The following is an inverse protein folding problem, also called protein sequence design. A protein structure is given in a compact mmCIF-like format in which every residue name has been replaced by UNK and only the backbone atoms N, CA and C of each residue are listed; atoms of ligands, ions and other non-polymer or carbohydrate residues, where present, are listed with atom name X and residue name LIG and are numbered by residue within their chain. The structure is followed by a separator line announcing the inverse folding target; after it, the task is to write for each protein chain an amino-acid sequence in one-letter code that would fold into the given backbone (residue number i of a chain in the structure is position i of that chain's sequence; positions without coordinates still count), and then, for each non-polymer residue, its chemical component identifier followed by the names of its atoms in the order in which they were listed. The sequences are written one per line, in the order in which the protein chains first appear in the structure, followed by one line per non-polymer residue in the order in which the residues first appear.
data_IF_273183407790
#
_entry.id   IF_273183407790
#
_cell.length_a   1.000
_cell.length_b   1.000
_cell.length_c   1.000
_cell.angle_alpha   90.00
_cell.angle_beta   90.00
_cell.angle_gamma   90.00
#
_symmetry.space_group_name_H-M   'P 1'
#
loop_
_entity.id
_entity.type
_entity.pdbx_description
1 polymer ?
#
# COMPACT_ATOMS: atom_id res chain seq x y z
N UNK A 1 -34.09 -52.33 10.18
CA UNK A 1 -32.84 -52.06 9.66
C UNK A 1 -32.06 -50.73 9.61
N UNK A 2 -31.47 -49.97 10.63
CA UNK A 2 -30.89 -48.70 10.97
C UNK A 2 -29.40 -48.80 10.64
N UNK A 3 -28.52 -47.90 9.80
CA UNK A 3 -27.90 -47.34 9.13
C UNK A 3 -27.20 -46.37 9.45
N UNK A 4 -26.53 -45.98 11.15
CA UNK A 4 -26.29 -44.61 11.55
C UNK A 4 -24.85 -44.50 9.99
N UNK A 5 -24.55 -43.15 9.66
CA UNK A 5 -23.33 -42.74 8.88
C UNK A 5 -22.48 -42.75 10.06
N UNK A 6 -21.51 -43.27 10.21
CA UNK A 6 -20.19 -41.97 11.48
C UNK A 6 -19.55 -41.35 10.42
N UNK A 7 -19.66 -40.16 10.56
CA UNK A 7 -19.22 -38.79 9.85
C UNK A 7 -17.60 -38.69 10.41
N UNK A 8 -16.53 -39.34 9.77
CA UNK A 8 -15.16 -38.44 10.35
C UNK A 8 -14.99 -37.05 10.11
N UNK A 9 -14.92 -36.50 11.50
CA UNK A 9 -14.80 -34.88 10.85
C UNK A 9 -13.16 -35.17 10.96
N UNK A 10 -12.78 -34.76 9.75
CA UNK A 10 -10.80 -34.64 9.06
C UNK A 10 -10.59 -33.37 9.26
N UNK A 11 -9.97 -33.03 10.72
CA UNK A 11 -8.93 -31.95 11.01
C UNK A 11 -7.96 -31.53 9.90
N UNK A 12 -8.01 -30.76 9.06
CA UNK A 12 -7.14 -30.24 7.94
C UNK A 12 -6.14 -29.19 9.09
N UNK A 13 -4.76 -29.80 9.06
CA UNK A 13 -3.54 -29.19 9.45
C UNK A 13 -4.03 -28.11 8.49
N UNK A 14 -4.21 -26.67 9.74
CA UNK A 14 -3.45 -24.99 8.97
C UNK A 14 -2.09 -24.92 9.36
N UNK A 15 -1.80 -24.86 7.90
CA UNK A 15 -0.81 -24.86 7.71
C UNK A 15 -0.21 -23.05 7.95
N UNK A 16 0.15 -23.11 8.91
CA UNK A 16 1.22 -21.85 9.25
C UNK A 16 2.34 -21.06 7.96
N UNK A 17 2.02 -20.25 7.27
CA UNK A 17 3.22 -19.58 6.56
C UNK A 17 4.09 -18.69 7.70
N UNK A 18 5.04 -19.38 7.86
CA UNK A 18 6.21 -18.72 8.85
C UNK A 18 6.71 -17.65 7.40
N UNK A 19 6.43 -16.43 7.58
CA UNK A 19 7.07 -15.20 6.93
C UNK A 19 8.89 -15.24 7.61
N UNK A 20 9.65 -15.81 6.43
CA UNK A 20 11.15 -15.89 6.70
C UNK A 20 11.55 -14.22 6.86
N UNK A 21 12.27 -14.30 8.02
CA UNK A 21 12.92 -12.28 8.14
C UNK A 21 13.59 -12.48 6.82
N UNK A 22 13.44 -11.44 6.04
CA UNK A 22 13.89 -10.93 4.94
C UNK A 22 15.05 -10.41 5.35
N UNK A 23 15.80 -10.90 3.81
CA UNK A 23 17.29 -10.18 4.44
C UNK A 23 16.94 -8.57 4.79
N UNK A 24 18.10 -8.11 5.28
CA UNK A 24 18.23 -6.81 5.59
C UNK A 24 18.63 -6.22 4.34
N UNK A 25 18.04 -4.88 3.97
CA UNK A 25 17.99 -4.14 2.67
C UNK A 25 19.37 -3.94 2.58
N UNK A 26 20.64 -3.40 2.84
CA UNK A 26 21.61 -3.29 3.04
C UNK A 26 22.74 -4.32 2.49
N UNK A 27 22.10 -5.24 2.67
CA UNK A 27 22.90 -6.49 1.97
C UNK A 27 21.94 -7.61 0.81
N UNK A 28 20.84 -6.56 0.33
CA UNK A 28 20.33 -6.99 -0.91
C UNK A 28 21.58 -7.30 -2.18
N UNK A 29 21.42 -8.17 -2.71
CA UNK A 29 22.52 -9.00 -3.49
C UNK A 29 21.59 -9.70 -4.95
N UNK A 30 20.58 -10.08 -4.33
CA UNK A 30 19.44 -10.33 -5.94
C UNK A 30 18.78 -9.37 -6.33
N UNK A 31 18.34 -9.37 -7.75
CA UNK A 31 17.05 -8.72 -7.58
C UNK A 31 15.65 -8.90 -7.24
N UNK A 32 15.67 -10.15 -6.77
CA UNK A 32 15.12 -10.27 -5.76
C UNK A 32 15.08 -9.92 -4.76
N UNK A 33 16.43 -9.91 -3.85
CA UNK A 33 16.35 -9.31 -2.65
C UNK A 33 15.68 -7.46 -2.62
N UNK A 34 16.37 -6.84 -3.85
CA UNK A 34 15.99 -5.21 -4.11
C UNK A 34 14.43 -5.37 -4.46
N UNK A 35 14.27 -6.15 -4.96
CA UNK A 35 12.02 -6.08 -5.22
C UNK A 35 11.37 -6.01 -3.96
N UNK A 36 12.12 -7.02 -3.57
CA UNK A 36 11.52 -7.21 -1.63
C UNK A 36 11.99 -5.75 -1.22
N UNK A 37 12.82 -5.57 -0.90
CA UNK A 37 13.31 -4.27 -0.42
C UNK A 37 12.63 -2.61 -0.57
N UNK A 38 12.28 -2.95 -1.92
CA UNK A 38 11.97 -1.71 -2.87
C UNK A 38 10.39 -1.96 -2.40
N UNK A 39 9.36 -3.26 -2.07
CA UNK A 39 8.15 -3.26 -1.34
C UNK A 39 8.41 -2.95 0.01
N UNK A 40 8.93 -2.94 0.64
CA UNK A 40 8.71 -3.09 2.15
C UNK A 40 8.92 -1.24 2.04
N UNK A 41 9.90 -0.38 1.88
CA UNK A 41 9.94 0.67 1.87
C UNK A 41 8.36 1.17 1.15
N UNK A 42 8.12 1.02 0.18
CA UNK A 42 6.63 1.08 -0.20
C UNK A 42 5.65 0.80 0.94
N UNK A 43 5.83 -0.16 1.65
CA UNK A 43 5.20 -0.59 2.63
C UNK A 43 5.24 0.36 3.80
N UNK A 44 6.26 0.48 4.31
CA UNK A 44 6.78 1.74 5.02
C UNK A 44 6.02 3.14 4.93
N UNK A 45 6.08 3.50 3.71
CA UNK A 45 5.92 4.67 3.52
C UNK A 45 4.16 5.09 3.95
N UNK A 46 3.00 3.99 3.17
CA UNK A 46 1.61 3.66 3.15
C UNK A 46 1.61 3.54 4.82
N UNK A 47 2.00 2.55 5.84
CA UNK A 47 1.65 2.79 6.81
C UNK A 47 2.11 4.45 7.48
N UNK A 48 3.19 4.94 6.92
CA UNK A 48 3.27 6.39 7.49
C UNK A 48 2.03 7.32 7.21
N UNK A 49 1.67 7.13 6.06
CA UNK A 49 0.34 8.03 4.95
C UNK A 49 -1.05 7.49 6.26
N UNK A 50 -0.93 6.13 6.10
CA UNK A 50 -2.09 6.08 7.04
C UNK A 50 -2.05 6.73 8.15
N UNK A 51 -1.25 6.59 9.33
CA UNK A 51 -0.66 7.11 10.45
C UNK A 51 -1.02 8.95 10.12
N UNK A 52 -0.52 9.82 9.45
CA UNK A 52 -0.69 10.91 9.58
C UNK A 52 -2.41 11.16 9.00
N UNK A 53 -2.91 10.32 7.96
CA UNK A 53 -4.34 10.56 7.71
C UNK A 53 -5.50 10.11 8.95
N UNK A 54 -5.14 9.18 10.26
CA UNK A 54 -5.37 9.49 11.10
C UNK A 54 -5.43 10.45 11.75
N UNK A 55 -3.93 11.32 11.91
CA UNK A 55 -4.06 12.41 12.82
C UNK A 55 -5.15 13.35 12.28
N UNK A 56 -4.75 13.49 11.16
CA UNK A 56 -5.65 14.58 10.12
C UNK A 56 -7.21 14.36 10.62
N UNK A 57 -7.90 13.05 10.32
CA UNK A 57 -9.05 12.64 10.24
C UNK A 57 -9.09 13.03 12.10
N UNK A 58 -8.58 12.73 13.43
CA UNK A 58 -8.85 13.21 14.51
C UNK A 58 -9.10 14.64 14.79
N UNK A 59 -8.59 15.19 13.57
CA UNK A 59 -8.11 17.01 14.19
C UNK A 59 -9.42 17.08 13.29
N UNK A 60 -10.34 16.73 12.53
CA UNK A 60 -11.26 17.45 11.93
C UNK A 60 -12.18 16.58 12.94
N UNK A 61 -12.23 15.97 13.77
CA UNK A 61 -13.30 15.59 15.13
C UNK A 61 -14.11 16.47 14.96
N UNK A 62 -15.65 16.38 14.96
CA UNK A 62 -16.50 17.24 14.91
C UNK A 62 -17.07 18.17 13.19
N UNK A 63 -16.03 17.48 12.35
CA UNK A 63 -16.38 18.39 11.14
C UNK A 63 -16.85 17.49 9.81
N UNK A 64 -17.96 16.90 9.99
CA UNK A 64 -18.29 15.86 8.99
C UNK A 64 -18.19 15.90 7.63
N UNK A 65 -19.15 17.12 7.69
CA UNK A 65 -18.77 17.56 6.07
C UNK A 65 -17.11 17.97 5.43
N UNK A 66 -16.46 17.85 6.41
CA UNK A 66 -15.06 18.04 6.15
C UNK A 66 -14.56 16.74 6.08
N UNK A 67 -14.88 15.44 6.60
CA UNK A 67 -14.17 14.18 7.33
C UNK A 67 -14.86 13.60 5.57
N UNK A 68 -16.14 13.60 5.35
CA UNK A 68 -16.49 13.15 4.04
C UNK A 68 -15.63 13.23 2.79
N UNK A 69 -15.52 15.15 2.72
CA UNK A 69 -14.82 15.31 1.01
C UNK A 69 -13.40 14.85 1.12
N UNK A 70 -12.38 14.76 2.72
CA UNK A 70 -11.07 14.25 2.37
C UNK A 70 -11.16 12.51 2.47
N UNK A 71 -12.37 12.01 2.73
CA UNK A 71 -12.45 10.89 2.56
C UNK A 71 -12.32 10.27 1.28
N UNK A 72 -13.14 11.51 0.18
CA UNK A 72 -13.35 10.95 -1.17
C UNK A 72 -11.89 11.70 -1.84
N UNK A 73 -11.54 12.33 -1.43
CA UNK A 73 -10.32 13.13 -1.46
C UNK A 73 -8.96 11.85 -1.52
N UNK A 74 -9.24 11.37 -0.87
CA UNK A 74 -8.22 10.68 -0.47
C UNK A 74 -8.32 9.01 -1.39
N UNK A 75 -8.97 8.48 -1.18
CA UNK A 75 -9.78 7.33 -2.55
C UNK A 75 -9.83 7.95 -4.24
N UNK A 76 -10.07 9.05 -4.13
CA UNK A 76 -9.01 9.50 -5.89
C UNK A 76 -7.96 9.35 -5.81
N UNK A 77 -7.37 10.24 -4.83
CA UNK A 77 -5.68 10.06 -5.11
C UNK A 77 -5.19 8.96 -5.31
N UNK A 78 -5.35 7.77 -4.53
CA UNK A 78 -5.36 6.43 -4.70
C UNK A 78 -5.49 6.01 -5.85
N UNK A 79 -6.62 6.25 -6.77
CA UNK A 79 -6.72 6.05 -7.93
C UNK A 79 -5.77 7.07 -9.11
N UNK A 80 -5.74 7.90 -8.72
CA UNK A 80 -4.50 8.95 -9.12
C UNK A 80 -3.17 8.37 -9.24
N UNK A 81 -2.60 8.11 -7.89
CA UNK A 81 -1.60 7.34 -7.76
C UNK A 81 -1.02 6.22 -8.40
N UNK A 82 -2.13 5.26 -8.53
CA UNK A 82 -2.09 4.21 -9.33
C UNK A 82 -1.83 4.27 -10.55
N UNK A 83 -2.86 5.16 -10.97
CA UNK A 83 -2.77 5.75 -13.07
C UNK A 83 -1.79 6.29 -13.03
N UNK A 84 -1.15 6.88 -11.92
CA UNK A 84 0.61 7.91 -12.78
C UNK A 84 1.67 6.93 -12.73
N UNK A 85 1.35 5.39 -11.74
CA UNK A 85 2.38 4.70 -12.16
C UNK A 85 2.67 4.15 -13.38
N UNK A 86 1.21 3.46 -13.59
CA UNK A 86 0.67 2.67 -15.05
C UNK A 86 1.33 4.13 -15.89
N UNK A 87 1.04 4.89 -16.00
CA UNK A 87 1.29 6.09 -16.86
C UNK A 87 3.18 6.10 -17.22
N UNK A 88 3.47 5.54 -16.27
CA UNK A 88 5.18 5.58 -16.49
C UNK A 88 5.50 4.28 -16.89
N UNK A 89 4.98 3.11 -17.06
CA UNK A 89 4.80 1.69 -17.53
C UNK A 89 3.99 0.87 -18.66
N UNK A 90 3.79 1.61 -19.29
CA UNK A 90 2.18 1.39 -20.47
C UNK A 90 2.23 0.09 -20.37
N UNK A 91 1.24 -0.51 -20.79
CA UNK A 91 1.06 -1.81 -21.26
C UNK A 91 -0.54 -2.38 -21.80
N UNK A 92 -0.22 -2.81 -22.75
CA UNK A 92 -1.28 -3.40 -23.10
C UNK A 92 -2.35 -4.62 -21.97
N UNK A 93 -3.54 -3.93 -22.45
CA UNK A 93 -5.01 -4.90 -22.02
C UNK A 93 -4.07 -6.71 -21.45
N UNK A 94 -3.29 -7.01 -22.36
CA UNK A 94 -2.60 -8.87 -22.47
C UNK A 94 -1.57 -8.73 -22.43
N UNK A 95 -0.63 -7.65 -21.72
CA UNK A 95 0.63 -7.31 -21.65
C UNK A 95 1.06 -7.77 -20.16
N UNK A 96 2.31 -8.30 -20.09
CA UNK A 96 3.18 -8.18 -19.03
C UNK A 96 4.25 -7.46 -18.44
N UNK A 97 3.98 -6.24 -17.57
CA UNK A 97 5.20 -5.26 -17.68
C UNK A 97 5.90 -6.03 -17.20
N UNK A 98 6.52 -7.09 -16.74
CA UNK A 98 7.94 -7.82 -16.18
C UNK A 98 8.62 -8.06 -17.53
N UNK A 99 7.80 -8.67 -18.37
CA UNK A 99 8.29 -9.14 -20.03
C UNK A 99 8.86 -8.04 -20.64
N UNK A 100 8.04 -6.59 -20.69
CA UNK A 100 8.23 -5.99 -20.89
C UNK A 100 9.67 -4.58 -20.41
N UNK A 101 9.43 -4.77 -19.32
CA UNK A 101 10.07 -3.96 -18.18
C UNK A 101 11.16 -4.42 -17.75
N UNK A 102 11.00 -6.14 -17.93
CA UNK A 102 12.19 -6.85 -16.71
C UNK A 102 11.98 -7.02 -15.44
N UNK A 103 13.09 -7.58 -15.31
CA UNK A 103 13.19 -8.08 -13.77
C UNK A 103 13.33 -6.77 -12.54
N UNK A 104 13.83 -5.87 -12.88
CA UNK A 104 13.29 -4.35 -12.71
C UNK A 104 11.99 -3.69 -12.28
N UNK A 105 10.96 -4.10 -13.36
CA UNK A 105 9.85 -3.72 -12.66
C UNK A 105 9.36 -3.38 -11.39
N UNK A 106 9.20 -4.36 -10.61
CA UNK A 106 8.88 -4.42 -9.55
C UNK A 106 9.32 -3.51 -8.41
N UNK A 107 11.30 -3.24 -8.77
CA UNK A 107 11.60 -2.49 -7.69
C UNK A 107 11.07 -0.72 -8.50
N UNK A 108 10.73 -0.82 -9.28
CA UNK A 108 10.62 0.21 -9.87
C UNK A 108 8.98 0.94 -9.66
N UNK A 109 8.46 -0.02 -9.75
CA UNK A 109 6.88 0.32 -9.29
C UNK A 109 6.66 0.46 -7.97
N UNK A 110 7.17 -0.45 -6.81
CA UNK A 110 7.24 0.22 -5.39
C UNK A 110 7.63 1.53 -5.01
N UNK A 111 8.97 1.75 -6.14
CA UNK A 111 9.74 3.05 -5.42
C UNK A 111 8.88 4.06 -5.80
N UNK A 112 8.46 4.60 -6.95
CA UNK A 112 7.20 5.18 -7.47
C UNK A 112 6.13 5.23 -6.56
N UNK A 113 5.45 3.97 -5.85
CA UNK A 113 4.44 4.26 -4.89
C UNK A 113 5.25 4.88 -3.75
N UNK A 114 6.14 4.40 -3.33
CA UNK A 114 6.75 5.26 -1.98
C UNK A 114 7.04 7.07 -1.72
N UNK A 115 7.37 6.82 -3.54
CA UNK A 115 7.62 8.58 -3.80
C UNK A 115 6.18 9.26 -3.73
N UNK A 116 5.31 8.64 -4.33
CA UNK A 116 3.90 9.58 -4.41
C UNK A 116 3.27 9.24 -3.18
N UNK A 117 3.47 8.33 -2.79
CA UNK A 117 2.53 8.22 -0.86
C UNK A 117 3.34 9.31 0.05
N UNK A 118 4.71 9.18 0.24
CA UNK A 118 5.26 10.25 0.96
C UNK A 118 4.74 11.96 0.66
N UNK A 119 4.99 12.24 -0.94
CA UNK A 119 4.59 13.27 -1.18
C UNK A 119 2.79 13.26 -0.98
N UNK A 120 1.98 13.04 -0.65
CA UNK A 120 0.50 12.88 0.08
C UNK A 120 0.82 12.79 1.02
N UNK A 121 1.27 12.34 2.29
CA UNK A 121 2.16 12.11 3.35
C UNK A 121 1.98 14.14 3.89
N UNK A 122 3.09 14.39 3.01
CA UNK A 122 3.62 15.53 3.14
C UNK A 122 2.86 16.88 3.13
N UNK A 123 1.58 16.79 1.62
CA UNK A 123 0.44 17.61 1.41
C UNK A 123 -0.16 17.40 2.68
N UNK A 124 -0.85 15.99 4.16
CA UNK A 124 -1.47 16.27 4.76
C UNK A 124 -1.35 16.81 6.00
N UNK A 125 0.23 16.91 6.02
CA UNK A 125 0.31 17.29 7.40
C UNK A 125 0.49 18.71 7.00
N UNK A 126 1.28 19.57 6.13
CA UNK A 126 1.13 20.94 5.83
C UNK A 126 -0.49 21.63 5.15
N UNK A 127 -0.85 21.16 5.17
CA UNK A 127 -2.55 21.16 4.67
C UNK A 127 -3.50 21.00 6.37
N UNK A 128 -3.14 19.77 6.75
CA UNK A 128 -4.17 20.18 8.17
C UNK A 128 -3.72 20.08 9.43
N UNK A 129 -2.22 19.57 9.09
CA UNK A 129 -1.47 19.72 11.10
C UNK A 129 -0.37 20.62 11.13
N UNK A 130 0.01 21.23 10.04
CA UNK A 130 1.18 21.95 10.65
C UNK A 130 0.20 23.73 10.74
N UNK A 131 -0.86 23.92 9.70
CA UNK A 131 -1.33 25.24 9.90
C UNK A 131 -2.25 25.59 11.27
N UNK A 132 -1.90 26.86 11.34
CA UNK A 132 -2.73 27.24 12.84
C UNK A 132 -4.47 27.15 12.52
N UNK A 133 -5.09 26.95 13.26
CA UNK A 133 -6.88 27.40 13.07
C UNK A 133 -6.58 28.27 12.81
N UNK A 134 -7.52 28.91 11.50
CA UNK A 134 -8.01 30.62 11.20
C UNK A 134 -7.76 30.81 9.85
N UNK A 135 -6.74 30.06 9.10
CA UNK A 135 -6.38 30.47 7.68
C UNK A 135 -7.19 29.72 6.32
N UNK A 136 -8.43 29.75 7.09
CA UNK A 136 -9.01 28.64 5.94
C UNK A 136 -9.87 30.38 5.07
#
# INVERSE_FOLDING_TARGET
MSRLPLLLLALLPVAASAASPGKACDDARTQLDINECAAREADTSDAELNAVYRQVMQKLQGQPVAIDKLRSAQRLWIQLRDADIDARYPVGKDENPRVLYGSMYPMLYSANKAELTRQRTQWLRATFLDRAEGEL
#
